data_IF_607824698898
#
_entry.id   IF_607824698898
#
_cell.length_a   1.000
_cell.length_b   1.000
_cell.length_c   1.000
_cell.angle_alpha   90.00
_cell.angle_beta   90.00
_cell.angle_gamma   90.00
#
_symmetry.space_group_name_H-M   'P 1'
#
loop_
_entity.id
_entity.type
_entity.pdbx_description
1 polymer ?
#
# COMPACT_ATOMS: atom_id res chain seq x y z
N UNK A 1 0.47 -23.87 -22.61
CA UNK A 1 1.28 -22.74 -22.37
C UNK A 1 2.39 -23.12 -22.22
N UNK A 2 3.50 -22.74 -23.05
CA UNK A 2 4.87 -23.05 -23.03
C UNK A 2 5.90 -22.82 -21.80
N UNK A 3 5.43 -21.48 -20.68
CA UNK A 3 5.65 -21.32 -19.58
C UNK A 3 5.13 -22.24 -18.91
N UNK A 4 4.27 -23.19 -18.46
CA UNK A 4 3.45 -23.75 -17.82
C UNK A 4 4.36 -25.46 -18.11
N UNK A 5 4.27 -25.70 -19.33
CA UNK A 5 5.05 -26.75 -20.08
C UNK A 5 6.68 -27.14 -19.09
N UNK A 6 7.57 -25.92 -19.81
CA UNK A 6 8.92 -25.87 -19.29
C UNK A 6 8.83 -25.57 -17.62
N UNK A 7 7.91 -24.86 -17.20
CA UNK A 7 8.08 -24.94 -15.17
C UNK A 7 8.14 -26.61 -15.20
N UNK A 8 6.47 -27.29 -15.21
CA UNK A 8 6.26 -28.63 -15.30
C UNK A 8 8.09 -29.67 -15.03
N UNK A 9 8.36 -29.22 -16.51
CA UNK A 9 9.85 -30.14 -16.68
C UNK A 9 10.92 -29.97 -15.26
N UNK A 10 10.83 -28.54 -15.34
CA UNK A 10 12.21 -28.13 -14.09
C UNK A 10 11.74 -28.57 -12.82
N UNK A 11 10.41 -28.42 -12.85
CA UNK A 11 9.82 -28.98 -11.36
C UNK A 11 10.30 -30.43 -11.00
N UNK A 12 9.77 -31.24 -12.35
CA UNK A 12 10.02 -32.61 -12.31
C UNK A 12 11.74 -33.26 -12.07
N UNK A 13 12.52 -32.31 -12.18
CA UNK A 13 13.90 -32.58 -12.52
C UNK A 13 14.48 -31.62 -10.89
N UNK A 14 13.89 -31.05 -10.27
CA UNK A 14 14.40 -30.49 -9.04
C UNK A 14 15.08 -29.38 -8.97
N UNK A 15 15.15 -28.63 -10.17
CA UNK A 15 15.24 -27.43 -10.78
C UNK A 15 14.60 -26.18 -10.22
N UNK A 16 14.59 -25.10 -9.05
CA UNK A 16 14.51 -24.23 -8.81
C UNK A 16 13.88 -23.48 -9.85
N UNK A 17 12.36 -22.89 -10.01
CA UNK A 17 11.75 -22.06 -11.34
C UNK A 17 10.88 -21.64 -10.65
N UNK A 18 10.27 -20.13 -11.18
CA UNK A 18 9.22 -19.65 -10.67
C UNK A 18 8.80 -18.36 -12.16
N UNK A 19 7.15 -18.28 -12.34
CA UNK A 19 7.29 -17.44 -13.18
C UNK A 19 7.49 -15.73 -12.86
N UNK A 20 7.33 -15.08 -13.67
CA UNK A 20 7.61 -13.35 -13.24
C UNK A 20 6.57 -12.80 -13.62
N UNK A 21 5.58 -12.50 -12.65
CA UNK A 21 4.15 -12.65 -12.54
C UNK A 21 4.19 -10.82 -12.71
N UNK A 22 3.11 -10.55 -13.82
CA UNK A 22 2.38 -9.41 -14.02
C UNK A 22 1.75 -9.08 -12.76
N UNK A 23 1.27 -7.75 -12.86
CA UNK A 23 -0.46 -7.37 -11.67
C UNK A 23 -1.44 -8.39 -12.37
N UNK A 24 -1.62 -8.93 -13.21
CA UNK A 24 -2.93 -9.48 -13.40
C UNK A 24 -2.75 -10.86 -13.00
N UNK A 25 -1.57 -11.58 -12.89
CA UNK A 25 -1.14 -12.78 -12.10
C UNK A 25 -0.78 -13.03 -10.72
N UNK A 26 -0.60 -11.73 -10.49
CA UNK A 26 -0.40 -11.21 -8.74
C UNK A 26 -1.80 -11.10 -8.20
N UNK A 27 -2.90 -10.54 -9.16
CA UNK A 27 -4.18 -10.69 -8.30
C UNK A 27 -5.35 -11.54 -8.72
N UNK A 28 -4.68 -12.83 -9.66
CA UNK A 28 -5.79 -13.66 -9.56
C UNK A 28 -4.94 -15.05 -8.67
N UNK A 29 -3.19 -14.98 -8.42
CA UNK A 29 -2.72 -16.11 -7.60
C UNK A 29 -3.42 -16.06 -6.36
N UNK A 30 -3.89 -17.94 -6.43
CA UNK A 30 -4.60 -18.36 -5.18
C UNK A 30 -3.61 -17.80 -3.78
N UNK A 31 -2.15 -18.54 -3.69
CA UNK A 31 -1.08 -18.20 -2.77
C UNK A 31 -0.80 -16.98 -2.54
N UNK A 32 -1.00 -15.43 -3.53
CA UNK A 32 -1.22 -14.04 -2.42
C UNK A 32 -2.70 -14.31 -2.26
N UNK A 33 -3.49 -14.39 -2.43
CA UNK A 33 -5.54 -14.49 -2.10
C UNK A 33 -5.13 -14.99 -0.51
N UNK A 34 -4.63 -16.37 -0.28
CA UNK A 34 -4.71 -17.41 0.34
C UNK A 34 -3.85 -16.13 2.10
N UNK A 35 -2.74 -15.66 1.34
CA UNK A 35 -2.01 -14.92 2.02
C UNK A 35 -2.45 -13.47 2.51
N UNK A 36 -3.58 -12.61 1.86
CA UNK A 36 -4.50 -11.44 1.91
C UNK A 36 -3.03 -10.75 1.71
N UNK A 37 -2.45 -11.05 0.61
CA UNK A 37 -1.16 -9.83 0.16
C UNK A 37 -2.00 -8.16 -0.64
N UNK A 38 -3.10 -8.83 -1.41
CA UNK A 38 -3.65 -7.73 -2.02
C UNK A 38 -4.84 -7.56 -1.24
N UNK A 39 -5.26 -6.49 -0.61
CA UNK A 39 -6.35 -6.17 -0.03
C UNK A 39 -7.11 -4.62 -0.63
N UNK A 40 -8.58 -5.12 -0.85
CA UNK A 40 -9.06 -3.46 -1.13
C UNK A 40 -9.26 -2.40 0.04
N UNK A 41 -8.71 -1.32 -0.56
CA UNK A 41 -9.15 -0.43 0.71
C UNK A 41 -10.20 0.71 0.47
N UNK A 42 -11.18 1.11 0.60
CA UNK A 42 -11.93 2.22 0.95
C UNK A 42 -11.52 3.64 0.56
N UNK A 43 -11.28 4.13 0.04
CA UNK A 43 -10.42 5.92 0.47
C UNK A 43 -11.60 6.81 -0.16
N UNK A 44 -12.56 7.20 0.67
CA UNK A 44 -13.88 8.01 0.07
C UNK A 44 -14.63 7.49 -0.59
N UNK A 45 -14.87 6.19 -0.49
CA UNK A 45 -16.09 5.74 -2.05
C UNK A 45 -15.41 5.27 -3.40
N UNK A 46 -13.47 5.27 -2.79
CA UNK A 46 -13.19 4.73 -3.87
C UNK A 46 -12.29 3.38 -3.63
N UNK A 47 -13.06 2.53 -4.05
CA UNK A 47 -12.47 0.67 -3.45
C UNK A 47 -11.64 0.55 -4.39
N UNK A 48 -9.80 0.71 -3.68
CA UNK A 48 -8.48 0.62 -4.72
C UNK A 48 -8.24 -0.93 -4.00
N UNK A 49 -7.55 -1.91 -4.86
CA UNK A 49 -6.53 -2.61 -4.61
C UNK A 49 -5.35 -2.48 -4.03
N UNK A 50 -4.65 -2.57 -3.19
CA UNK A 50 -3.15 -1.99 -2.67
C UNK A 50 -2.65 -3.37 -2.02
N UNK A 51 -1.22 -3.27 -1.73
CA UNK A 51 -0.54 -4.06 -1.04
C UNK A 51 -1.16 -4.26 0.90
N UNK A 52 -1.14 -5.50 1.18
CA UNK A 52 -1.32 -5.18 2.60
C UNK A 52 -0.23 -4.94 3.30
N UNK A 53 -0.35 -4.25 4.63
CA UNK A 53 0.87 -4.40 5.53
C UNK A 53 1.93 -5.58 5.61
N UNK A 54 2.71 -5.51 5.44
CA UNK A 54 4.04 -6.72 5.84
C UNK A 54 4.81 -6.30 6.79
N UNK A 55 5.38 -6.70 7.48
CA UNK A 55 5.36 -8.73 7.94
C UNK A 55 3.79 -8.65 8.55
N UNK A 56 3.07 -9.43 8.74
CA UNK A 56 2.14 -9.73 9.41
C UNK A 56 2.48 -10.52 11.12
N UNK A 57 2.03 -9.23 11.97
CA UNK A 57 1.85 -9.49 13.11
C UNK A 57 0.98 -10.03 14.05
N UNK A 58 1.30 -10.94 14.74
CA UNK A 58 0.19 -11.19 15.61
C UNK A 58 -0.52 -10.37 16.72
N UNK A 59 0.61 -10.22 17.67
CA UNK A 59 0.20 -9.17 18.46
C UNK A 59 -0.32 -7.48 18.11
N UNK A 60 0.64 -7.24 17.23
CA UNK A 60 0.35 -5.87 16.84
C UNK A 60 -0.23 -5.61 15.19
N UNK A 61 -0.89 -6.64 14.72
CA UNK A 61 -1.23 -6.28 12.94
C UNK A 61 -1.64 -4.70 12.77
N UNK A 62 -0.70 -4.69 11.31
CA UNK A 62 -0.49 -3.82 10.78
C UNK A 62 -1.92 -3.17 10.10
N UNK A 63 -2.51 -1.80 10.08
CA UNK A 63 -3.63 -1.91 9.15
C UNK A 63 -2.90 -0.53 7.96
N UNK A 64 -3.87 -0.33 6.98
CA UNK A 64 -4.00 0.36 6.08
C UNK A 64 -4.67 1.47 7.04
N UNK A 65 -4.78 2.82 6.77
CA UNK A 65 -5.52 3.54 7.77
C UNK A 65 -6.14 4.17 6.56
N UNK A 66 -5.38 4.95 5.17
CA UNK A 66 -5.79 5.22 4.42
C UNK A 66 -4.63 5.58 2.97
N UNK A 67 -4.77 5.65 1.93
CA UNK A 67 -4.28 5.75 0.98
C UNK A 67 -3.45 7.09 0.51
N UNK A 68 -3.79 7.97 0.51
CA UNK A 68 -2.59 9.09 1.14
C UNK A 68 -3.80 10.14 1.47
N UNK A 69 -3.66 11.55 1.53
CA UNK A 69 -4.30 12.83 1.79
C UNK A 69 -3.72 13.81 0.99
N UNK A 70 -5.17 14.84 0.80
CA UNK A 70 -4.95 16.06 0.17
C UNK A 70 -3.02 16.79 0.59
N UNK A 71 -2.54 17.39 -0.20
CA UNK A 71 -1.53 17.92 0.08
C UNK A 71 -1.59 19.08 1.14
N UNK A 72 -0.96 19.15 2.15
CA UNK A 72 -1.02 19.86 3.27
C UNK A 72 -2.29 19.56 4.50
N UNK A 73 -3.05 18.46 4.18
CA UNK A 73 -4.08 18.13 5.26
C UNK A 73 -3.72 18.40 6.40
N UNK A 74 -2.41 17.73 6.90
CA UNK A 74 -2.08 17.55 8.40
C UNK A 74 -1.32 19.18 8.87
N UNK A 75 -1.29 20.23 7.85
CA UNK A 75 -0.36 21.05 8.43
C UNK A 75 -0.89 21.77 9.51
N UNK A 76 -2.16 22.36 9.43
CA UNK A 76 -2.72 23.11 11.04
C UNK A 76 -2.39 21.75 11.94
N UNK A 77 -2.78 20.04 12.12
CA UNK A 77 -2.86 19.35 13.47
C UNK A 77 -1.15 19.87 13.25
N UNK A 78 -0.04 19.35 12.74
CA UNK A 78 0.97 19.23 13.19
C UNK A 78 1.78 20.67 13.37
N UNK A 79 1.33 21.74 12.64
CA UNK A 79 2.03 23.08 13.01
C UNK A 79 1.08 23.32 14.76
N UNK A 80 0.39 23.27 15.13
CA UNK A 80 -0.19 23.65 16.39
C UNK A 80 0.06 22.92 17.44
N UNK A 81 0.41 21.59 16.91
CA UNK A 81 0.30 20.51 18.16
C UNK A 81 1.88 20.10 18.24
N UNK A 82 3.19 20.36 17.55
CA UNK A 82 4.07 20.08 17.74
C UNK A 82 4.48 21.49 17.98
N UNK A 83 4.95 22.78 16.88
CA UNK A 83 5.25 23.81 17.05
C UNK A 83 4.70 24.73 17.71
N UNK A 84 3.03 24.89 18.25
CA UNK A 84 2.72 25.39 19.27
C UNK A 84 2.12 27.14 17.98
N UNK A 85 1.88 26.98 16.82
CA UNK A 85 1.90 27.84 16.14
C UNK A 85 0.00 28.28 16.23
N UNK A 86 -0.20 29.35 16.20
CA UNK A 86 -1.69 29.93 16.16
C UNK A 86 -2.41 29.58 14.97
N UNK A 87 -3.12 29.22 14.47
CA UNK A 87 -4.10 29.06 13.47
C UNK A 87 -3.74 30.63 12.02
N UNK A 88 -3.41 31.60 13.12
CA UNK A 88 -3.00 33.06 12.02
C UNK A 88 -1.94 32.57 11.77
N UNK A 89 -0.74 32.32 12.22
CA UNK A 89 0.28 32.35 11.71
C UNK A 89 0.50 30.96 10.70
N UNK A 90 -0.27 29.99 11.19
CA UNK A 90 -0.43 29.26 9.84
C UNK A 90 -1.25 29.20 8.68
N UNK A 91 -1.70 30.70 8.40
CA UNK A 91 -3.12 30.89 7.73
C UNK A 91 -2.26 32.08 6.93
N UNK A 92 -1.35 33.15 7.59
CA UNK A 92 -0.21 33.74 6.81
C UNK A 92 0.91 33.03 5.86
N UNK A 93 1.18 31.94 6.56
CA UNK A 93 2.34 30.70 5.49
C UNK A 93 1.48 30.53 4.74
N UNK A 94 0.25 29.88 4.98
CA UNK A 94 -0.57 29.59 3.65
C UNK A 94 -0.58 30.85 2.55
N UNK A 95 -0.97 32.05 2.95
CA UNK A 95 -1.36 33.45 1.92
C UNK A 95 0.00 33.56 1.32
N UNK A 96 1.47 33.49 1.90
CA UNK A 96 2.73 34.07 1.68
C UNK A 96 3.03 32.29 1.15
N UNK A 97 2.53 31.45 0.47
CA UNK A 97 2.51 30.30 -0.19
C UNK A 97 3.83 29.32 0.30
N UNK A 98 4.36 29.52 1.40
CA UNK A 98 5.09 29.13 2.25
C UNK A 98 4.95 27.35 2.62
N UNK A 99 3.44 27.45 2.27
CA UNK A 99 3.37 25.74 3.12
C UNK A 99 1.92 25.98 2.40
#
# INVERSE_FOLDING_TARGET
DLLEEVSKILHENAVPVGPVFNIVDIMENAHAKAREMIVEVDDNGLKLPTESVFPKMSRTPGKIKHLGKEMGADNIKIFTDRLGMSEEEINNLKKEGII
#
